data_IF_981113097823
#
_entry.id   IF_981113097823
#
_cell.length_a   1.000
_cell.length_b   1.000
_cell.length_c   1.000
_cell.angle_alpha   90.00
_cell.angle_beta   90.00
_cell.angle_gamma   90.00
#
_symmetry.space_group_name_H-M   'P 1'
#
loop_
_entity.id
_entity.type
_entity.pdbx_description
1 polymer ?
#
# COMPACT_ATOMS: atom_id res chain seq x y z
N UNK A 1 -3.77 -20.90 10.48
CA UNK A 1 -3.28 -20.03 10.61
C UNK A 1 -2.79 -18.49 9.76
N UNK A 2 -2.90 -17.61 10.22
CA UNK A 2 -2.97 -16.40 9.14
C UNK A 2 -1.28 -15.61 9.59
N UNK A 3 -0.54 -15.31 8.51
CA UNK A 3 0.37 -14.59 8.38
C UNK A 3 -0.10 -13.53 8.53
N UNK A 4 1.10 -12.82 9.26
CA UNK A 4 1.45 -11.03 9.37
C UNK A 4 1.67 -10.65 7.89
N UNK A 5 1.69 -9.59 7.74
CA UNK A 5 1.56 -8.78 6.96
C UNK A 5 2.48 -7.73 7.37
N UNK A 6 3.96 -7.06 6.88
CA UNK A 6 4.35 -5.51 6.95
C UNK A 6 3.62 -4.75 6.18
N UNK A 7 3.53 -3.46 5.92
CA UNK A 7 3.20 -2.85 5.01
C UNK A 7 4.06 -1.38 5.25
N UNK A 8 5.10 -0.87 4.25
CA UNK A 8 5.66 -0.61 4.48
C UNK A 8 5.77 1.10 3.51
N UNK A 9 5.57 2.17 3.48
CA UNK A 9 5.60 3.43 2.94
C UNK A 9 7.00 3.34 3.06
N UNK A 10 6.81 3.72 1.19
CA UNK A 10 7.94 3.68 0.61
C UNK A 10 8.61 4.84 -0.35
N UNK A 11 7.54 5.02 -1.01
CA UNK A 11 7.52 6.81 -1.55
C UNK A 11 6.51 7.40 -2.19
N UNK A 12 6.76 8.79 -2.38
CA UNK A 12 5.61 9.08 -2.75
C UNK A 12 6.08 9.63 -3.83
N UNK A 13 5.18 10.00 -5.21
CA UNK A 13 5.49 11.17 -5.95
C UNK A 13 4.31 11.98 -6.56
N UNK A 14 4.89 12.76 -6.85
CA UNK A 14 3.76 13.97 -7.19
C UNK A 14 3.64 14.30 -8.80
N UNK A 15 2.68 14.57 -9.03
CA UNK A 15 2.13 15.17 -10.23
C UNK A 15 1.99 16.60 -10.59
N UNK A 16 2.51 17.30 -10.14
CA UNK A 16 1.87 19.27 -10.01
C UNK A 16 1.27 19.56 -11.29
N UNK A 17 1.68 19.18 -12.43
CA UNK A 17 1.12 19.50 -13.84
C UNK A 17 -0.48 18.47 -13.64
N UNK A 18 -0.57 17.43 -13.44
CA UNK A 18 -2.14 17.59 -13.26
C UNK A 18 -3.11 17.88 -12.26
N UNK A 19 -2.40 18.05 -11.03
CA UNK A 19 -2.72 18.68 -9.93
C UNK A 19 -3.55 20.11 -10.50
N UNK A 20 -2.30 20.90 -10.68
CA UNK A 20 -3.02 22.09 -11.43
C UNK A 20 -4.29 22.22 -12.38
N UNK A 21 -4.37 21.27 -13.16
CA UNK A 21 -5.21 20.83 -14.92
C UNK A 21 -6.00 20.58 -13.95
N UNK A 22 -6.62 19.50 -13.11
CA UNK A 22 -7.60 18.98 -12.79
C UNK A 22 -8.22 18.89 -11.21
N UNK A 23 -6.94 18.86 -10.50
CA UNK A 23 -7.37 19.01 -8.98
C UNK A 23 -7.72 20.57 -8.36
N UNK A 24 -8.91 20.46 -8.01
CA UNK A 24 -9.51 21.45 -6.77
C UNK A 24 -8.55 21.96 -5.18
N UNK A 25 -7.94 23.03 -5.38
CA UNK A 25 -6.96 23.54 -4.15
C UNK A 25 -7.44 22.41 -2.85
N UNK A 26 -6.54 21.33 -2.47
CA UNK A 26 -6.69 20.60 -1.20
C UNK A 26 -5.49 20.89 -0.15
N UNK A 27 -5.47 21.14 1.03
CA UNK A 27 -4.54 20.83 2.61
C UNK A 27 -4.81 19.60 2.81
N UNK A 28 -3.59 19.25 3.15
CA UNK A 28 -3.75 18.26 3.87
C UNK A 28 -4.01 16.69 3.31
N UNK A 29 -4.23 16.64 1.89
CA UNK A 29 -4.39 14.93 1.04
C UNK A 29 -3.90 14.21 1.58
N UNK A 30 -2.60 13.74 2.21
CA UNK A 30 -1.81 12.85 2.75
C UNK A 30 -1.10 12.89 3.89
N UNK A 31 -1.69 11.87 4.99
CA UNK A 31 -0.75 12.04 6.25
C UNK A 31 0.78 11.26 6.11
N UNK A 32 0.30 10.24 5.26
CA UNK A 32 1.66 8.89 5.23
C UNK A 32 2.85 9.77 4.91
N UNK A 33 3.75 9.01 5.82
CA UNK A 33 5.27 9.48 5.65
C UNK A 33 6.05 8.40 5.09
N UNK A 34 6.75 8.98 4.06
CA UNK A 34 7.99 7.61 3.32
C UNK A 34 8.46 7.28 5.04
N UNK A 35 8.51 5.68 5.04
CA UNK A 35 8.94 4.73 6.15
C UNK A 35 8.11 4.46 7.36
N UNK A 36 6.80 4.71 7.21
CA UNK A 36 6.14 4.62 8.11
C UNK A 36 6.06 3.14 7.77
N UNK A 37 5.55 2.74 8.88
CA UNK A 37 5.12 0.79 9.10
C UNK A 37 3.76 0.56 9.74
N UNK A 38 3.58 -0.44 9.31
CA UNK A 38 1.95 -1.12 9.99
C UNK A 38 2.29 -2.75 9.95
N UNK A 39 1.12 -3.16 10.79
CA UNK A 39 1.65 -4.97 10.59
C UNK A 39 -0.08 -4.76 10.35
N UNK A 40 -0.79 -5.87 9.71
CA UNK A 40 -1.96 -5.74 9.15
C UNK A 40 -1.98 -8.06 10.34
N UNK A 41 -3.02 -7.83 10.84
CA UNK A 41 -3.36 -9.13 11.65
C UNK A 41 -4.11 -9.66 11.12
N UNK A 42 -4.07 -10.95 10.60
CA UNK A 42 -5.71 -11.65 10.24
C UNK A 42 -6.34 -11.00 8.70
N UNK A 43 -5.41 -10.38 8.14
CA UNK A 43 -5.71 -9.82 6.57
C UNK A 43 -6.58 -8.85 7.34
N UNK A 44 -6.42 -7.95 8.19
CA UNK A 44 -7.20 -6.78 8.75
C UNK A 44 -6.63 -5.72 8.86
N UNK A 45 -6.90 -4.85 8.08
CA UNK A 45 -6.70 -2.88 8.07
C UNK A 45 -6.00 -2.44 9.55
N UNK A 46 -4.78 -2.58 9.52
CA UNK A 46 -4.22 -1.69 10.95
C UNK A 46 -4.74 -0.46 10.97
N UNK A 47 -4.47 -0.46 12.91
CA UNK A 47 -5.20 0.84 12.86
C UNK A 47 -3.97 2.12 12.38
N UNK A 48 -5.21 2.72 12.04
CA UNK A 48 -4.43 4.56 12.01
C UNK A 48 -3.94 4.19 10.57
N UNK A 49 -4.34 3.63 9.98
CA UNK A 49 -3.61 3.48 8.41
C UNK A 49 -5.16 4.71 7.88
N UNK A 50 -4.49 5.49 6.89
CA UNK A 50 -5.78 5.73 5.63
C UNK A 50 -6.52 4.95 4.69
N UNK A 51 -7.83 4.72 5.20
CA UNK A 51 -8.38 3.80 4.82
C UNK A 51 -8.55 3.45 2.93
N UNK A 52 -8.20 5.14 1.94
CA UNK A 52 -8.07 4.75 0.97
C UNK A 52 -6.91 3.75 0.37
N UNK A 53 -5.49 4.31 1.54
CA UNK A 53 -4.63 3.24 1.13
C UNK A 53 -4.67 1.69 1.04
N UNK A 54 -5.75 1.59 2.19
CA UNK A 54 -5.84 0.10 2.57
C UNK A 54 -6.66 -0.58 1.41
N UNK A 55 -7.49 0.33 0.95
CA UNK A 55 -8.48 -0.30 -0.23
C UNK A 55 -7.83 -0.50 -1.57
N UNK A 56 -6.30 0.09 -1.66
CA UNK A 56 -5.71 -0.32 -2.70
C UNK A 56 -5.18 -2.06 -3.01
N UNK A 57 -4.90 -1.72 -1.34
CA UNK A 57 -3.81 -3.29 -1.31
C UNK A 57 -4.57 -4.12 -0.84
N UNK A 58 -5.79 -3.99 0.04
CA UNK A 58 -6.42 -4.68 0.38
C UNK A 58 -6.38 -6.44 0.19
N UNK A 59 -6.88 -6.83 -1.29
CA UNK A 59 -6.80 -7.97 -2.05
C UNK A 59 -5.18 -8.56 -1.82
N UNK A 60 -4.27 -8.25 -1.99
CA UNK A 60 -2.77 -8.47 -1.95
C UNK A 60 -2.39 -9.23 -0.19
N UNK A 61 -3.09 -7.61 0.14
CA UNK A 61 -2.87 -7.93 2.11
C UNK A 61 -3.39 -9.60 2.67
N UNK A 62 -4.67 -9.99 2.09
CA UNK A 62 -5.49 -10.65 2.46
C UNK A 62 -5.00 -12.07 1.61
N UNK A 63 -4.55 -12.00 0.72
CA UNK A 63 -3.95 -13.47 0.08
C UNK A 63 -2.72 -14.05 0.54
N UNK A 64 -1.72 -12.69 1.08
CA UNK A 64 -0.53 -13.16 1.39
C UNK A 64 -1.02 -13.82 3.21
N UNK A 65 -1.99 -13.05 3.92
CA UNK A 65 -2.12 -13.42 5.17
C UNK A 65 -2.71 -15.10 4.82
N UNK A 66 -3.16 -15.00 3.73
CA UNK A 66 -3.15 -16.41 3.92
C UNK A 66 -2.38 -17.94 3.41
N UNK A 67 -1.22 -17.26 3.39
CA UNK A 67 -0.26 -17.52 2.80
C UNK A 67 0.31 -17.91 1.37
N UNK A 68 -0.24 -17.27 0.53
CA UNK A 68 -0.57 -17.27 -0.91
C UNK A 68 0.25 -16.43 -1.38
N UNK A 69 0.84 -15.83 -2.69
CA UNK A 69 1.47 -14.94 -3.38
C UNK A 69 2.20 -15.53 -4.41
N UNK A 70 3.31 -15.16 -4.88
CA UNK A 70 3.68 -14.86 -6.22
C UNK A 70 2.66 -14.62 -7.28
N UNK A 71 2.35 -12.90 -6.95
CA UNK A 71 1.40 -12.19 -8.45
C UNK A 71 2.39 -12.35 -9.22
N UNK A 72 1.20 -12.36 -10.28
CA UNK A 72 1.50 -12.44 -11.75
C UNK A 72 2.74 -13.22 -12.12
N UNK A 73 2.61 -14.36 -11.52
CA UNK A 73 3.76 -15.39 -11.93
C UNK A 73 5.02 -15.01 -12.12
N UNK A 74 5.79 -14.03 -10.99
CA UNK A 74 7.30 -13.88 -10.74
C UNK A 74 7.48 -12.52 -11.06
N UNK A 75 6.10 -11.21 -10.79
CA UNK A 75 6.57 -10.24 -10.91
C UNK A 75 7.44 -9.63 -9.82
N UNK A 76 7.14 -10.40 -8.44
CA UNK A 76 8.35 -9.97 -7.27
C UNK A 76 9.24 -10.48 -6.76
N UNK A 77 10.59 -9.88 -6.49
CA UNK A 77 11.84 -10.70 -6.36
C UNK A 77 11.72 -11.52 -4.96
N UNK A 78 10.89 -10.79 -4.40
CA UNK A 78 10.14 -12.22 -2.93
C UNK A 78 8.74 -12.36 -3.45
N UNK A 79 8.63 -13.66 -3.52
CA UNK A 79 7.29 -14.03 -3.86
C UNK A 79 6.00 -13.89 -2.95
N UNK A 80 6.27 -13.54 -1.80
CA UNK A 80 5.62 -13.27 -0.63
C UNK A 80 5.11 -11.94 -0.47
N UNK A 81 5.12 -11.25 -1.65
CA UNK A 81 5.18 -9.63 -1.25
C UNK A 81 4.50 -8.78 -2.64
N UNK A 82 4.37 -7.61 -2.52
CA UNK A 82 3.62 -6.94 -3.54
C UNK A 82 4.42 -5.56 -3.36
N UNK A 83 4.50 -5.08 -4.61
CA UNK A 83 4.35 -3.30 -4.43
C UNK A 83 2.89 -2.69 -4.94
N UNK A 84 2.50 -1.78 -4.37
CA UNK A 84 1.10 -1.38 -4.71
C UNK A 84 1.40 0.03 -4.36
N UNK A 85 0.38 0.68 -4.94
CA UNK A 85 0.30 2.19 -4.93
C UNK A 85 -0.99 2.43 -4.52
N UNK A 86 -1.39 3.51 -3.89
CA UNK A 86 -2.84 4.15 -3.24
C UNK A 86 -3.66 4.57 -4.75
N UNK A 87 -4.41 5.05 -4.68
CA UNK A 87 -5.66 5.22 -5.28
C UNK A 87 -5.26 6.71 -6.19
N UNK A 88 -4.76 7.32 -5.48
CA UNK A 88 -4.25 9.55 -5.56
C UNK A 88 -3.44 9.15 -6.76
N UNK A 89 -4.21 9.68 -8.08
CA UNK A 89 -3.46 9.78 -9.34
C UNK A 89 -3.23 10.92 -9.19
N UNK A 90 -2.74 11.63 -8.12
CA UNK A 90 -2.10 13.06 -8.31
C UNK A 90 -0.55 12.83 -7.82
N UNK A 91 -1.17 12.35 -6.80
CA UNK A 91 0.47 11.98 -5.39
C UNK A 91 0.66 10.69 -5.14
N UNK A 92 0.63 9.62 -5.61
CA UNK A 92 0.77 8.57 -5.88
C UNK A 92 2.15 7.80 -4.56
N UNK A 93 1.49 7.07 -3.53
CA UNK A 93 2.07 6.60 -2.49
C UNK A 93 1.88 4.94 -2.49
N UNK A 94 3.95 4.50 -2.73
CA UNK A 94 4.05 3.29 -3.06
C UNK A 94 4.24 2.47 -2.21
N UNK A 95 3.70 1.40 -1.61
CA UNK A 95 3.47 0.42 -0.60
C UNK A 95 4.39 -0.98 -1.07
N UNK A 96 5.01 -1.00 -0.06
CA UNK A 96 5.41 -2.50 -0.19
C UNK A 96 5.03 -3.63 1.35
N UNK A 97 4.09 -4.47 0.46
CA UNK A 97 3.36 -4.88 1.48
C UNK A 97 4.40 -6.80 1.31
N UNK A 98 4.60 -7.30 2.27
CA UNK A 98 4.85 -8.66 2.88
C UNK A 98 4.78 -9.51 4.07
N UNK A 99 5.03 -10.78 3.85
CA UNK A 99 4.41 -11.74 4.77
C UNK A 99 6.06 -11.64 5.51
N UNK A 100 5.49 -11.80 7.17
CA UNK A 100 6.73 -11.59 7.39
C UNK A 100 6.64 -12.95 8.42
N UNK A 101 6.00 -13.55 8.51
CA UNK A 101 5.80 -15.23 8.99
C UNK A 101 5.56 -16.46 8.48
#
# INVERSE_FOLDING_TARGET
MMKKIRITAVRQTTYPDLMEKYENPMENACNVREGQQWISEDGKCPDGMCLAAWESMRSFVETLAKGEGNFYDGWMKNPMSAMVSCNDGFRPFSFYVEAIE
#
